data_IF_831137009350
#
_entry.id   IF_831137009350
#
_cell.length_a   1.000
_cell.length_b   1.000
_cell.length_c   1.000
_cell.angle_alpha   90.00
_cell.angle_beta   90.00
_cell.angle_gamma   90.00
#
_symmetry.space_group_name_H-M   'P 1'
#
loop_
_entity.id
_entity.type
_entity.pdbx_description
1 polymer ?
#
# COMPACT_ATOMS: atom_id res chain seq x y z
N UNK A 1 -8.54 -24.91 -1.20
CA UNK A 1 -8.34 -23.64 -1.76
C UNK A 1 -9.62 -22.95 -2.64
N UNK A 2 -10.48 -22.25 -2.38
CA UNK A 2 -11.11 -21.62 -3.87
C UNK A 2 -10.30 -20.55 -4.87
N UNK A 3 -9.34 -20.29 -5.43
CA UNK A 3 -8.57 -19.47 -6.60
C UNK A 3 -9.58 -19.23 -6.87
N UNK A 4 -10.54 -19.32 -7.72
CA UNK A 4 -11.80 -19.66 -8.75
C UNK A 4 -12.71 -17.95 -7.63
N UNK A 5 -12.85 -18.42 -6.32
CA UNK A 5 -13.89 -17.03 -6.05
C UNK A 5 -12.78 -16.00 -5.87
N UNK A 6 -11.61 -16.05 -5.42
CA UNK A 6 -10.82 -14.94 -5.31
C UNK A 6 -10.13 -14.09 -6.47
N UNK A 7 -10.50 -15.10 -7.87
CA UNK A 7 -10.39 -14.52 -9.22
C UNK A 7 -11.60 -13.41 -9.60
N UNK A 8 -13.29 -14.72 -9.31
CA UNK A 8 -14.14 -13.85 -9.74
C UNK A 8 -14.43 -12.36 -8.86
N UNK A 9 -13.51 -12.45 -7.62
CA UNK A 9 -13.99 -10.77 -7.21
C UNK A 9 -12.83 -9.92 -7.45
N UNK A 10 -11.97 -10.33 -8.17
CA UNK A 10 -10.96 -9.33 -8.62
C UNK A 10 -11.29 -9.25 -9.51
N UNK A 11 -12.34 -9.84 -10.42
CA UNK A 11 -12.84 -9.25 -12.22
C UNK A 11 -14.11 -8.29 -11.31
N UNK A 12 -15.19 -8.88 -10.24
CA UNK A 12 -16.45 -7.80 -10.64
C UNK A 12 -15.73 -6.65 -9.57
N UNK A 13 -14.80 -6.52 -8.90
CA UNK A 13 -14.02 -5.42 -7.99
C UNK A 13 -12.87 -4.60 -8.72
N UNK A 14 -12.79 -4.97 -9.52
CA UNK A 14 -11.82 -4.32 -10.92
C UNK A 14 -11.50 -2.80 -10.94
N UNK A 15 -12.82 -2.18 -11.02
CA UNK A 15 -12.50 -0.79 -11.06
C UNK A 15 -12.42 -0.22 -9.51
N UNK A 16 -12.60 -0.81 -8.83
CA UNK A 16 -12.74 -0.14 -7.49
C UNK A 16 -11.02 -0.39 -6.63
N UNK A 17 -10.42 -1.30 -7.18
CA UNK A 17 -9.24 -2.24 -6.97
C UNK A 17 -8.54 -0.95 -7.81
N UNK A 18 -8.49 -0.75 -9.29
CA UNK A 18 -7.96 -0.02 -10.46
C UNK A 18 -7.86 1.62 -9.67
N UNK A 19 -9.04 2.54 -8.64
CA UNK A 19 -8.89 2.96 -7.85
C UNK A 19 -8.47 3.40 -7.04
N UNK A 20 -8.23 2.63 -6.12
CA UNK A 20 -7.52 2.16 -5.01
C UNK A 20 -5.67 2.00 -5.29
N UNK A 21 -5.28 1.59 -6.51
CA UNK A 21 -4.53 2.03 -7.10
C UNK A 21 -3.61 3.10 -7.44
N UNK A 22 -4.95 3.80 -8.35
CA UNK A 22 -4.27 5.17 -8.95
C UNK A 22 -4.51 6.06 -7.66
N UNK A 23 -5.25 6.30 -6.50
CA UNK A 23 -5.32 6.93 -5.32
C UNK A 23 -3.82 6.68 -4.69
N UNK A 24 -2.91 5.62 -4.69
CA UNK A 24 -1.42 5.30 -4.08
C UNK A 24 -0.13 5.88 -5.17
N UNK A 25 -0.74 6.18 -6.40
CA UNK A 25 0.38 6.70 -7.40
C UNK A 25 -0.33 7.83 -7.02
N UNK A 26 -1.06 9.01 -7.16
CA UNK A 26 -1.04 10.41 -7.21
C UNK A 26 -0.44 10.94 -5.68
N UNK A 27 -0.35 9.76 -4.94
CA UNK A 27 0.05 10.26 -3.52
C UNK A 27 2.02 10.24 -3.86
N UNK A 28 2.84 11.36 -3.85
CA UNK A 28 4.16 11.16 -3.92
C UNK A 28 4.91 10.91 -3.05
N UNK A 29 5.11 9.46 -2.94
CA UNK A 29 6.13 9.59 -1.39
C UNK A 29 7.51 8.94 -1.78
N UNK A 30 8.16 10.36 -2.28
CA UNK A 30 9.31 10.51 -2.75
C UNK A 30 10.56 10.40 -1.46
N UNK A 31 10.96 9.30 -1.25
CA UNK A 31 11.96 8.68 -0.37
C UNK A 31 13.20 9.47 -0.07
N UNK A 32 13.97 9.63 -1.16
CA UNK A 32 15.36 10.87 -0.98
C UNK A 32 14.89 12.15 -0.90
N UNK A 33 13.63 12.50 -1.02
CA UNK A 33 13.29 13.98 -0.75
C UNK A 33 12.48 14.11 0.51
N UNK A 34 11.98 13.24 1.22
CA UNK A 34 11.32 13.13 2.35
C UNK A 34 10.18 13.40 2.09
N UNK A 35 9.54 13.79 0.95
CA UNK A 35 8.20 14.18 0.69
C UNK A 35 6.95 13.06 0.72
N UNK A 36 6.11 13.16 1.02
CA UNK A 36 4.62 12.54 1.19
C UNK A 36 4.80 11.32 1.52
N UNK A 37 5.91 11.02 2.33
CA UNK A 37 5.97 9.53 3.13
C UNK A 37 5.25 9.46 4.17
N UNK A 38 4.90 10.78 4.99
CA UNK A 38 3.88 9.97 6.05
C UNK A 38 2.14 9.91 5.25
N UNK A 39 1.94 11.25 4.64
CA UNK A 39 0.91 10.79 4.18
C UNK A 39 0.40 9.97 2.94
N UNK A 40 1.10 8.58 2.46
CA UNK A 40 1.43 7.55 1.80
C UNK A 40 1.07 6.72 3.27
N UNK A 41 1.91 6.75 4.35
CA UNK A 41 1.38 5.64 5.39
C UNK A 41 0.48 5.68 5.72
N UNK A 42 -0.15 7.33 6.00
CA UNK A 42 -1.78 7.18 6.19
C UNK A 42 -2.65 6.03 5.37
N UNK A 43 -2.17 6.53 4.23
CA UNK A 43 -3.26 6.14 2.92
C UNK A 43 -3.07 4.71 2.75
N UNK A 44 -2.14 3.87 3.00
CA UNK A 44 -1.81 2.17 3.09
C UNK A 44 -2.49 1.92 4.41
N UNK A 45 -2.33 2.52 5.27
CA UNK A 45 -2.93 2.08 6.73
C UNK A 45 -4.73 2.32 6.49
N UNK A 46 -5.10 3.00 5.94
CA UNK A 46 -6.85 3.30 5.35
C UNK A 46 -7.07 2.20 4.05
N UNK A 47 -6.47 2.14 3.15
CA UNK A 47 -6.99 0.64 2.33
C UNK A 47 -6.84 -0.57 3.30
N UNK A 48 -5.64 -0.75 3.87
CA UNK A 48 -5.72 -2.13 4.59
C UNK A 48 -6.70 -2.35 5.39
N UNK A 49 -7.50 -0.92 6.10
CA UNK A 49 -8.74 -1.13 7.23
C UNK A 49 -9.93 -1.14 6.63
N UNK A 50 -9.99 -0.55 4.93
CA UNK A 50 -11.03 -0.57 4.27
C UNK A 50 -11.35 -1.94 3.61
N UNK A 51 -9.66 -2.75 3.78
CA UNK A 51 -10.06 -3.82 3.08
C UNK A 51 -10.47 -5.00 4.77
N UNK A 52 -10.73 -4.97 5.43
CA UNK A 52 -11.22 -5.74 6.97
C UNK A 52 -9.90 -6.04 7.90
N UNK A 53 -8.49 -5.23 7.40
CA UNK A 53 -7.14 -5.83 7.65
C UNK A 53 -6.98 -4.82 8.89
N UNK A 54 -6.67 -5.42 10.48
CA UNK A 54 -6.14 -4.51 11.01
C UNK A 54 -5.22 -3.93 11.11
N UNK A 55 -4.72 -2.47 11.26
CA UNK A 55 -3.20 -1.97 10.46
C UNK A 55 -3.26 -0.87 11.54
N UNK A 56 -1.82 -0.45 11.94
CA UNK A 56 -1.04 0.29 12.87
C UNK A 56 -0.20 1.17 12.12
N UNK A 57 0.21 2.36 12.50
CA UNK A 57 1.51 2.88 11.57
C UNK A 57 2.70 2.73 12.85
N UNK A 58 3.81 2.14 12.97
CA UNK A 58 4.84 2.06 13.47
C UNK A 58 5.63 3.35 13.49
N UNK A 59 6.25 4.10 14.20
CA UNK A 59 7.06 4.70 14.17
C UNK A 59 8.18 4.18 15.32
N UNK A 60 9.32 4.06 14.56
CA UNK A 60 10.69 4.07 15.05
C UNK A 60 11.62 4.70 15.54
N UNK A 61 11.37 5.69 15.40
CA UNK A 61 12.23 7.48 15.82
C UNK A 61 11.82 8.62 14.92
N UNK A 62 12.45 9.69 15.42
CA UNK A 62 11.98 11.27 14.40
C UNK A 62 12.29 11.08 12.75
N UNK A 63 13.39 10.13 12.67
CA UNK A 63 14.38 10.07 11.24
C UNK A 63 14.04 8.99 10.18
N UNK A 64 13.12 8.17 11.37
CA UNK A 64 12.53 6.38 10.32
C UNK A 64 11.25 6.86 9.54
N UNK A 65 11.25 6.20 8.17
CA UNK A 65 10.08 6.03 7.71
C UNK A 65 9.16 5.38 8.82
N UNK A 66 7.66 5.69 8.51
CA UNK A 66 6.92 5.26 9.23
C UNK A 66 6.33 3.60 8.83
N UNK A 67 6.33 2.48 9.30
CA UNK A 67 6.55 1.56 8.99
C UNK A 67 4.70 1.25 8.90
N UNK A 68 3.85 0.60 7.92
CA UNK A 68 2.44 -0.01 7.98
C UNK A 68 2.50 -1.57 8.98
N UNK A 69 2.32 -1.85 9.35
CA UNK A 69 1.70 -3.05 10.17
C UNK A 69 0.47 -3.37 9.84
N UNK A 70 0.45 -4.53 9.22
CA UNK A 70 -1.42 -5.14 9.30
C UNK A 70 -1.22 -6.86 9.43
N UNK A 71 -2.49 -6.47 10.09
CA UNK A 71 -2.51 -8.23 10.61
C UNK A 71 -3.67 -8.98 10.27
N UNK A 72 -3.54 -10.67 9.45
CA UNK A 72 -5.23 -11.11 9.28
C UNK A 72 -4.83 -12.32 9.85
N UNK A 73 -5.84 -12.54 11.42
CA UNK A 73 -5.60 -13.94 12.28
C UNK A 73 -5.89 -15.42 11.53
N UNK A 74 -5.43 -16.22 11.11
CA UNK A 74 -5.86 -17.67 10.82
C UNK A 74 -7.04 -18.06 11.65
N UNK A 75 -8.38 -18.44 10.83
CA UNK A 75 -8.81 -18.74 12.41
C UNK A 75 -8.94 -20.89 11.63
N UNK A 76 -8.24 -21.01 11.19
CA UNK A 76 -7.62 -21.95 10.79
C UNK A 76 -6.72 -22.47 10.90
N UNK A 77 -5.73 -22.15 10.76
CA UNK A 77 -4.72 -22.46 10.99
C UNK A 77 -3.83 -21.70 11.55
N UNK A 78 -3.73 -21.23 13.36
CA UNK A 78 -3.08 -20.25 13.86
C UNK A 78 -1.53 -20.71 14.11
N UNK A 79 -1.11 -21.71 13.51
CA UNK A 79 0.32 -22.05 13.66
C UNK A 79 1.39 -21.89 13.14
N UNK A 80 0.92 -20.96 11.82
CA UNK A 80 1.58 -20.49 10.74
C UNK A 80 1.74 -19.13 10.68
N UNK A 81 2.36 -18.30 10.09
CA UNK A 81 2.49 -16.89 9.55
C UNK A 81 3.35 -16.83 8.50
N UNK A 82 2.31 -16.08 7.38
CA UNK A 82 3.35 -15.63 6.42
C UNK A 82 3.43 -14.41 6.30
N UNK A 83 4.39 -13.66 6.46
CA UNK A 83 4.89 -12.14 5.67
C UNK A 83 4.93 -11.58 4.87
N UNK A 84 4.30 -10.59 4.84
CA UNK A 84 4.49 -9.92 3.59
C UNK A 84 5.33 -8.45 3.31
N UNK A 85 6.30 -8.35 2.83
CA UNK A 85 7.14 -7.29 3.15
C UNK A 85 7.08 -6.54 1.62
N UNK A 86 7.11 -5.43 1.95
CA UNK A 86 6.84 -4.49 0.87
C UNK A 86 7.53 -2.71 1.31
N UNK A 87 7.27 -1.65 0.30
CA UNK A 87 7.55 -0.87 0.14
C UNK A 87 6.86 0.30 -0.43
N UNK A 88 6.11 1.24 0.12
CA UNK A 88 5.39 2.34 -0.45
C UNK A 88 5.97 3.61 -0.84
N UNK A 89 7.49 3.88 -0.56
CA UNK A 89 7.70 5.14 -1.05
C UNK A 89 8.44 4.60 -2.64
N UNK A 90 8.56 5.74 -3.18
CA UNK A 90 9.22 6.39 -4.82
C UNK A 90 10.34 6.55 -5.00
N UNK A 91 10.80 6.62 -6.60
CA UNK A 91 11.92 7.31 -7.09
C UNK A 91 11.26 8.79 -6.88
N UNK A 92 12.29 9.66 -6.91
CA UNK A 92 12.34 10.83 -8.03
C UNK A 92 11.77 10.80 -9.14
N UNK A 93 10.90 11.76 -9.61
CA UNK A 93 10.19 11.63 -11.12
C UNK A 93 11.02 12.72 -12.13
N UNK A 94 12.41 13.04 -11.85
CA UNK A 94 12.86 13.67 -12.42
C UNK A 94 13.98 13.18 -13.83
N UNK A 95 14.29 13.43 -14.69
CA UNK A 95 13.66 14.80 -15.50
C UNK A 95 12.52 14.43 -15.81
N UNK A 96 11.30 15.29 -15.72
CA UNK A 96 10.32 15.73 -16.01
C UNK A 96 9.75 15.78 -17.31
N UNK A 97 10.75 16.27 -18.19
CA UNK A 97 10.78 16.48 -19.48
C UNK A 97 10.78 14.99 -20.20
N UNK A 98 10.98 14.02 -19.86
CA UNK A 98 11.19 12.77 -20.57
C UNK A 98 9.56 11.99 -20.36
N UNK A 99 8.48 12.37 -19.35
CA UNK A 99 7.53 11.96 -18.98
C UNK A 99 6.07 12.43 -20.33
N UNK A 100 5.07 11.93 -20.92
CA UNK A 100 4.44 12.22 -21.85
C UNK A 100 3.06 12.26 -20.94
N UNK A 101 3.30 12.00 -19.69
CA UNK A 101 1.85 12.17 -18.86
C UNK A 101 2.49 12.31 -17.08
N UNK A 102 1.88 13.44 -16.57
CA UNK A 102 1.82 13.72 -15.24
C UNK A 102 2.37 11.83 -14.26
N UNK A 103 3.43 12.44 -13.52
CA UNK A 103 4.38 11.37 -12.99
C UNK A 103 3.23 10.59 -11.87
N UNK A 104 2.35 11.90 -11.29
CA UNK A 104 1.63 11.36 -10.05
C UNK A 104 -0.07 11.77 -10.58
#
# INVERSE_FOLDING_TARGET
>A
MNSEKAIKFIDKNKNSLLKDLQTLIHQPSISAKNEGIKECSVLVSKILKKSGIKSEILRLGKNAAPLVYGEVKSKNNPNTTLLFYNHYDVQPVEPLELWDDPSF
#
